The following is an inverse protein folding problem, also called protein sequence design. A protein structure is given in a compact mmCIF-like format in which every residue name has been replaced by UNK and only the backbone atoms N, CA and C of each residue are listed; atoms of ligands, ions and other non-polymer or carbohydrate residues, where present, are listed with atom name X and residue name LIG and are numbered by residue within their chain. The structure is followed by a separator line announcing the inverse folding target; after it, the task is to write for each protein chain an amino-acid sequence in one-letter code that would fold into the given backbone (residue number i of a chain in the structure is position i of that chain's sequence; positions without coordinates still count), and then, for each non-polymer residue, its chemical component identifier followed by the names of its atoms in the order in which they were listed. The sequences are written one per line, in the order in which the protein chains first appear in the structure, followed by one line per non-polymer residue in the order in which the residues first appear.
data_IF_767173595285
#
_entry.id   IF_767173595285
#
_cell.length_a   1.000
_cell.length_b   1.000
_cell.length_c   1.000
_cell.angle_alpha   90.00
_cell.angle_beta   90.00
_cell.angle_gamma   90.00
#
_symmetry.space_group_name_H-M   'P 1'
#
loop_
_entity.id
_entity.type
_entity.pdbx_description
1 polymer ?
#
# COMPACT_ATOMS: atom_id res chain seq x y z
N UNK A 1 62.50 29.28 70.22
CA UNK A 1 61.65 31.06 70.92
C UNK A 1 61.29 31.56 69.47
N UNK A 2 60.02 31.83 69.63
CA UNK A 2 58.78 32.74 68.96
C UNK A 2 58.91 32.97 67.73
N UNK A 3 57.49 32.26 67.67
CA UNK A 3 56.41 32.28 67.49
C UNK A 3 56.19 33.54 66.20
N UNK A 4 55.59 33.40 65.23
CA UNK A 4 54.72 34.47 64.43
C UNK A 4 53.76 34.09 63.39
N UNK A 5 52.50 33.54 63.29
CA UNK A 5 51.96 33.47 62.18
C UNK A 5 51.84 35.17 61.54
N UNK A 6 51.08 34.79 60.57
CA UNK A 6 50.27 35.25 59.79
C UNK A 6 49.23 35.06 58.90
N UNK A 7 48.04 35.78 59.46
CA UNK A 7 46.75 36.23 58.50
C UNK A 7 46.31 34.90 56.97
N UNK A 8 45.19 34.80 57.70
CA UNK A 8 43.78 34.20 56.54
C UNK A 8 44.04 35.27 55.37
N UNK A 9 43.95 35.10 54.43
CA UNK A 9 42.93 35.99 52.99
C UNK A 9 42.12 34.73 52.83
N UNK A 10 40.68 35.74 52.70
CA UNK A 10 39.51 35.07 52.44
C UNK A 10 39.45 35.45 51.26
N UNK A 11 39.50 34.43 50.20
CA UNK A 11 39.53 34.76 48.57
C UNK A 11 37.96 34.25 48.37
N UNK A 12 36.94 35.09 47.79
CA UNK A 12 36.11 35.46 47.30
C UNK A 12 35.92 34.59 46.25
N UNK A 13 35.21 32.94 46.12
CA UNK A 13 35.27 32.60 44.34
C UNK A 13 33.83 32.74 44.33
N UNK A 14 33.56 33.58 43.04
CA UNK A 14 32.28 33.77 42.18
C UNK A 14 32.04 32.91 41.98
N UNK A 15 30.88 32.23 41.71
CA UNK A 15 30.45 31.43 40.92
C UNK A 15 29.51 31.68 39.73
N UNK A 16 30.11 31.72 38.67
CA UNK A 16 29.43 32.12 37.59
C UNK A 16 28.54 31.38 37.14
N UNK A 17 27.22 31.29 37.30
CA UNK A 17 26.41 30.31 36.48
C UNK A 17 26.13 30.58 35.31
N UNK A 18 26.56 30.00 34.22
CA UNK A 18 26.35 29.74 32.88
C UNK A 18 25.07 29.30 32.93
N UNK A 19 23.98 30.22 32.81
CA UNK A 19 22.57 29.67 32.39
C UNK A 19 22.88 28.86 31.08
N UNK A 20 22.71 28.08 30.62
CA UNK A 20 22.66 27.03 28.71
C UNK A 20 21.56 27.67 28.14
N UNK A 21 21.27 28.31 28.01
CA UNK A 21 20.04 28.57 26.96
C UNK A 21 19.34 27.70 25.74
N UNK A 22 18.76 26.25 26.15
CA UNK A 22 18.43 25.25 24.87
C UNK A 22 17.72 25.72 24.17
N UNK A 23 17.94 26.66 23.09
CA UNK A 23 17.29 27.03 22.03
C UNK A 23 16.50 25.00 21.61
N UNK A 24 15.44 24.91 21.88
CA UNK A 24 14.52 23.71 21.57
C UNK A 24 14.21 24.39 20.22
N UNK A 25 14.53 24.12 18.70
CA UNK A 25 14.23 24.62 17.07
C UNK A 25 12.83 23.34 17.19
N UNK A 26 11.83 24.17 16.71
CA UNK A 26 11.18 22.92 16.31
C UNK A 26 11.67 21.98 15.06
N UNK A 27 11.71 20.98 15.50
CA UNK A 27 12.19 20.18 14.61
C UNK A 27 10.74 20.32 13.25
N UNK A 28 10.64 21.03 11.78
CA UNK A 28 9.66 21.03 10.95
C UNK A 28 9.70 19.55 10.67
N UNK A 29 8.61 19.19 10.70
CA UNK A 29 8.22 17.89 9.99
C UNK A 29 8.86 18.30 8.41
N UNK A 30 9.00 16.97 7.50
CA UNK A 30 9.51 17.27 6.25
C UNK A 30 8.27 17.13 5.92
N UNK A 31 8.01 18.03 5.06
CA UNK A 31 6.69 18.05 3.93
C UNK A 31 7.03 17.14 2.77
N UNK A 32 6.49 15.51 2.52
CA UNK A 32 6.97 15.01 2.16
C UNK A 32 6.82 15.19 0.39
N UNK A 33 6.05 16.41 0.07
CA UNK A 33 5.65 16.59 -1.12
C UNK A 33 4.66 15.36 -1.57
N UNK A 34 3.82 15.18 -0.87
CA UNK A 34 2.52 14.20 -1.55
C UNK A 34 1.92 15.28 -1.74
N UNK A 35 1.69 15.06 -3.26
CA UNK A 35 0.47 16.01 -3.73
C UNK A 35 -0.87 15.27 -3.16
N UNK A 36 -1.49 15.92 -2.08
CA UNK A 36 -2.99 15.63 -1.80
C UNK A 36 -3.94 15.62 -2.81
N UNK A 37 -4.02 14.35 -3.24
CA UNK A 37 -5.54 14.42 -4.04
C UNK A 37 -6.90 14.72 -3.49
N UNK A 38 -7.73 15.77 -4.37
CA UNK A 38 -8.81 16.19 -3.84
C UNK A 38 -9.63 15.47 -4.74
N UNK A 39 -10.67 14.37 -3.76
CA UNK A 39 -11.51 13.82 -5.24
C UNK A 39 -13.19 14.50 -4.33
N UNK A 40 -13.88 14.76 -5.93
CA UNK A 40 -15.28 15.10 -5.76
C UNK A 40 -16.18 14.03 -6.25
N UNK A 41 -15.41 13.20 -6.60
CA UNK A 41 -16.07 11.94 -7.03
C UNK A 41 -15.47 11.06 -7.07
N UNK A 42 -15.76 9.50 -6.92
CA UNK A 42 -15.16 8.18 -6.73
C UNK A 42 -14.39 7.90 -8.13
N UNK A 43 -12.64 8.08 -8.43
CA UNK A 43 -12.50 7.90 -9.67
C UNK A 43 -12.58 6.02 -10.29
N UNK A 44 -12.70 6.51 -11.39
CA UNK A 44 -13.36 5.43 -12.08
C UNK A 44 -11.85 4.52 -13.34
N UNK A 45 -11.39 3.69 -13.03
CA UNK A 45 -10.26 3.22 -13.93
C UNK A 45 -10.95 1.86 -14.75
N UNK A 46 -10.45 2.04 -15.85
CA UNK A 46 -10.05 0.63 -16.36
C UNK A 46 -8.93 0.11 -16.68
N UNK A 47 -9.28 -1.40 -16.42
CA UNK A 47 -7.95 -2.40 -16.77
C UNK A 47 -8.30 -3.53 -18.05
N UNK A 48 -7.57 -3.17 -18.87
CA UNK A 48 -7.68 -3.74 -20.14
C UNK A 48 -6.75 -5.29 -20.06
N UNK A 49 -7.54 -6.46 -20.53
CA UNK A 49 -6.39 -7.23 -19.96
C UNK A 49 -6.41 -8.25 -21.99
N UNK A 50 -6.05 -9.19 -21.58
CA UNK A 50 -6.35 -10.29 -22.93
C UNK A 50 -7.22 -11.25 -22.76
N UNK A 51 -7.73 -11.47 -21.65
CA UNK A 51 -9.03 -11.75 -21.45
C UNK A 51 -10.20 -10.68 -21.48
N UNK A 52 -10.10 -9.25 -21.73
CA UNK A 52 -11.24 -8.50 -21.95
C UNK A 52 -10.49 -7.47 -20.47
N UNK A 53 -11.66 -6.51 -21.03
CA UNK A 53 -11.66 -5.23 -19.49
C UNK A 53 -12.50 -5.45 -18.35
N UNK A 54 -11.83 -4.93 -17.44
CA UNK A 54 -12.42 -4.61 -16.09
C UNK A 54 -12.20 -3.76 -15.69
N UNK A 55 -13.88 -2.72 -15.34
CA UNK A 55 -14.00 -1.45 -14.76
C UNK A 55 -14.12 -1.07 -13.09
N UNK A 56 -13.61 -0.49 -12.51
CA UNK A 56 -13.07 -0.34 -11.14
C UNK A 56 -13.45 0.78 -10.46
N UNK A 57 -14.45 0.89 -9.73
CA UNK A 57 -14.78 2.30 -9.05
C UNK A 57 -13.55 2.20 -7.78
N UNK A 58 -12.67 2.91 -7.68
CA UNK A 58 -11.64 3.46 -6.04
C UNK A 58 -12.59 4.20 -5.53
N UNK A 59 -12.58 4.09 -3.98
CA UNK A 59 -12.93 4.82 -3.01
C UNK A 59 -12.09 5.38 -1.77
N UNK A 60 -11.72 6.70 -2.36
CA UNK A 60 -10.79 7.33 -1.46
C UNK A 60 -11.48 7.81 -0.22
N UNK A 61 -12.57 8.15 -0.32
CA UNK A 61 -13.24 8.52 1.38
C UNK A 61 -13.15 7.27 2.64
N UNK A 62 -12.56 6.34 2.05
CA UNK A 62 -12.70 5.00 2.96
C UNK A 62 -11.08 4.42 2.87
N UNK A 63 -10.43 4.35 1.94
CA UNK A 63 -8.51 4.58 2.11
C UNK A 63 -8.10 5.29 1.06
N UNK A 64 -7.72 6.64 1.26
CA UNK A 64 -6.96 7.16 0.39
C UNK A 64 -5.63 7.22 0.22
N UNK A 65 -4.84 6.63 0.96
CA UNK A 65 -3.58 5.83 1.08
C UNK A 65 -3.58 4.89 -0.41
N UNK A 66 -4.04 4.07 -0.09
CA UNK A 66 -4.31 3.26 -0.93
C UNK A 66 -4.69 3.40 -2.44
N UNK A 67 -5.63 4.42 -2.91
CA UNK A 67 -6.20 4.94 -3.83
C UNK A 67 -5.05 5.93 -4.76
N UNK A 68 -4.75 6.57 -3.56
CA UNK A 68 -3.04 7.36 -4.34
C UNK A 68 -2.31 6.76 -4.43
N UNK A 69 -1.82 5.69 -4.04
CA UNK A 69 -0.95 4.84 -4.11
C UNK A 69 -0.95 4.23 -5.52
N UNK A 70 -2.43 3.33 -5.84
CA UNK A 70 -2.99 2.75 -6.84
C UNK A 70 -2.54 3.85 -8.21
N UNK A 71 -3.22 4.73 -8.51
CA UNK A 71 -3.58 5.93 -9.08
C UNK A 71 -2.23 6.59 -9.68
N UNK A 72 -1.21 6.83 -8.43
CA UNK A 72 0.54 7.15 -9.19
C UNK A 72 0.69 5.53 -9.91
N UNK A 73 0.99 4.61 -9.39
CA UNK A 73 1.43 3.65 -10.04
C UNK A 73 0.60 3.46 -11.41
N UNK A 74 -0.90 4.29 -12.05
CA UNK A 74 -1.61 3.92 -13.35
C UNK A 74 -1.04 5.15 -13.72
N UNK A 75 -0.17 6.25 -13.45
CA UNK A 75 0.20 7.72 -14.30
C UNK A 75 1.39 7.14 -14.51
N UNK A 76 1.80 6.08 -13.84
CA UNK A 76 4.02 5.97 -14.21
C UNK A 76 3.80 4.57 -15.20
N UNK A 77 2.44 4.80 -15.53
CA UNK A 77 2.43 3.30 -16.15
C UNK A 77 3.18 1.92 -15.87
N UNK A 78 3.16 1.89 -14.53
CA UNK A 78 3.67 0.36 -13.80
C UNK A 78 2.69 -1.03 -14.19
N UNK A 79 1.39 -0.97 -14.14
CA UNK A 79 0.78 -1.83 -14.62
C UNK A 79 1.03 -2.74 -16.03
N UNK A 80 0.77 -2.16 -17.14
CA UNK A 80 1.45 -2.77 -18.82
C UNK A 80 2.82 -3.85 -18.66
N UNK A 81 1.89 -4.71 -18.77
CA UNK A 81 2.64 -6.24 -18.87
C UNK A 81 2.87 -7.10 -18.00
N UNK A 82 2.35 -6.63 -16.48
CA UNK A 82 2.15 -7.61 -15.65
C UNK A 82 0.74 -7.93 -15.78
N UNK A 83 1.56 -9.51 -14.76
CA UNK A 83 0.03 -10.37 -15.22
C UNK A 83 -1.20 -10.38 -13.96
N UNK A 84 -2.14 -11.51 -14.42
CA UNK A 84 -3.03 -12.04 -13.33
C UNK A 84 -1.73 -12.80 -12.83
N UNK A 85 -0.99 -13.17 -11.71
CA UNK A 85 0.22 -14.19 -11.43
C UNK A 85 -0.62 -15.13 -10.50
N UNK A 86 -1.44 -15.01 -9.71
CA UNK A 86 -2.26 -16.11 -8.92
C UNK A 86 -3.76 -15.73 -8.88
N UNK A 87 -4.53 -16.94 -9.86
CA UNK A 87 -5.68 -17.33 -10.04
C UNK A 87 -6.04 -18.56 -8.70
N UNK A 88 -7.29 -17.98 -8.20
CA UNK A 88 -8.14 -19.19 -6.92
C UNK A 88 -9.15 -19.22 -7.45
N UNK A 89 -9.86 -20.25 -8.27
CA UNK A 89 -11.24 -20.28 -8.09
C UNK A 89 -12.14 -19.54 -6.84
N UNK A 90 -13.28 -19.82 -6.38
CA UNK A 90 -13.52 -19.38 -5.28
C UNK A 90 -12.78 -18.35 -4.56
N UNK A 91 -12.17 -17.70 -4.80
CA UNK A 91 -11.55 -17.04 -3.43
C UNK A 91 -10.94 -15.28 -3.86
N UNK A 92 -9.81 -15.36 -5.16
CA UNK A 92 -9.63 -14.08 -5.66
C UNK A 92 -8.63 -14.25 -6.58
N UNK A 93 -8.74 -13.32 -7.31
CA UNK A 93 -7.69 -12.70 -8.57
C UNK A 93 -6.56 -12.04 -7.85
N UNK A 94 -4.74 -12.38 -8.01
CA UNK A 94 -4.16 -11.04 -7.75
C UNK A 94 -3.49 -10.59 -9.20
N UNK A 95 -2.84 -9.54 -8.75
CA UNK A 95 -2.17 -9.03 -9.80
C UNK A 95 -1.22 -7.72 -9.24
N UNK A 96 -0.22 -7.16 -10.36
CA UNK A 96 0.10 -6.22 -10.07
C UNK A 96 1.87 -6.06 -9.53
N UNK A 97 2.24 -7.65 -9.52
CA UNK A 97 3.55 -7.67 -8.66
C UNK A 97 4.92 -8.64 -9.93
N UNK A 98 4.04 -9.07 -11.02
CA UNK A 98 4.76 -10.09 -11.93
C UNK A 98 4.80 -10.32 -13.13
N UNK A 99 5.88 -9.97 -14.11
CA UNK A 99 5.39 -9.95 -15.68
C UNK A 99 4.99 -11.46 -16.30
N UNK A 100 4.98 -11.81 -17.66
CA UNK A 100 4.49 -13.39 -17.85
C UNK A 100 5.56 -14.44 -17.50
N UNK A 101 6.88 -14.11 -17.72
CA UNK A 101 7.76 -14.97 -17.13
C UNK A 101 8.08 -15.21 -15.38
N UNK A 102 7.06 -14.64 -14.80
CA UNK A 102 6.78 -14.46 -13.58
C UNK A 102 8.21 -14.04 -12.72
N UNK A 103 8.78 -13.34 -12.96
CA UNK A 103 9.60 -12.52 -12.72
C UNK A 103 9.24 -11.31 -11.93
N UNK A 104 9.62 -10.99 -10.55
CA UNK A 104 8.94 -9.38 -9.91
C UNK A 104 9.14 -8.37 -10.60
N UNK A 105 8.83 -7.59 -11.21
CA UNK A 105 8.57 -6.06 -11.30
C UNK A 105 8.97 -5.31 -10.33
N UNK A 106 10.69 -5.08 -10.08
CA UNK A 106 11.18 -3.87 -8.83
C UNK A 106 9.77 -2.53 -8.93
N UNK A 107 9.89 -2.03 -8.13
CA UNK A 107 9.37 -0.54 -7.58
C UNK A 107 10.17 0.11 -6.62
N UNK A 108 10.27 1.25 -6.65
CA UNK A 108 10.89 1.94 -5.44
C UNK A 108 10.07 1.56 -4.33
N UNK A 109 10.59 1.55 -2.88
CA UNK A 109 10.02 1.31 -1.70
C UNK A 109 8.92 1.74 -1.11
N UNK A 110 7.73 1.17 -1.13
CA UNK A 110 6.58 2.15 -0.99
C UNK A 110 6.17 0.69 0.38
N UNK A 111 5.59 1.67 1.21
CA UNK A 111 4.74 0.88 1.98
C UNK A 111 3.59 1.63 2.58
N UNK A 112 2.42 1.18 2.16
CA UNK A 112 1.13 2.05 2.04
C UNK A 112 0.40 1.23 3.56
N UNK A 113 0.46 2.38 4.73
CA UNK A 113 -0.31 2.28 6.07
C UNK A 113 -1.86 1.33 5.89
N UNK A 114 -1.54 0.33 6.64
CA UNK A 114 -3.03 -0.42 6.83
C UNK A 114 -4.09 0.33 6.47
N UNK A 115 -5.22 0.38 5.86
CA UNK A 115 -6.47 1.58 5.69
C UNK A 115 -7.43 -0.09 6.10
N UNK A 116 -7.44 -0.80 6.78
CA UNK A 116 -8.50 -2.02 7.24
C UNK A 116 -9.80 -1.81 7.97
N UNK A 117 -9.34 -1.18 8.62
CA UNK A 117 -10.10 -0.69 9.45
C UNK A 117 -11.42 0.54 9.23
N UNK A 118 -11.54 0.49 7.71
CA UNK A 118 -12.33 1.81 7.01
C UNK A 118 -13.95 1.34 6.84
N UNK A 119 -13.98 0.21 7.52
CA UNK A 119 -16.14 -0.66 7.10
C UNK A 119 -16.06 -1.23 6.20
N UNK A 120 -15.11 -1.10 4.99
CA UNK A 120 -15.27 -2.26 3.89
C UNK A 120 -14.80 -3.76 4.12
N UNK A 121 -15.52 -4.76 3.08
CA UNK A 121 -15.68 -5.70 3.27
C UNK A 121 -15.15 -6.33 1.94
N UNK A 122 -14.13 -7.28 2.45
CA UNK A 122 -13.62 -8.25 1.37
C UNK A 122 -14.84 -9.14 0.85
N UNK A 123 -15.43 -8.74 -0.37
CA UNK A 123 -16.75 -9.33 -0.82
C UNK A 123 -16.23 -9.30 -1.80
N UNK A 124 -17.12 -10.43 -3.07
CA UNK A 124 -17.57 -10.64 -4.25
C UNK A 124 -17.02 -9.23 -4.81
N UNK A 125 -16.44 -8.84 -5.59
CA UNK A 125 -16.34 -7.72 -6.37
C UNK A 125 -15.63 -6.87 -5.98
N UNK A 126 -15.16 -6.37 -4.72
CA UNK A 126 -14.23 -6.11 -3.92
C UNK A 126 -12.47 -6.38 -4.40
N UNK A 127 -11.86 -5.11 -4.53
CA UNK A 127 -10.64 -5.07 -4.81
C UNK A 127 -9.74 -4.48 -3.30
N UNK A 128 -8.48 -5.47 -3.46
CA UNK A 128 -8.42 -5.04 -1.69
C UNK A 128 -6.52 -5.20 -2.81
N UNK A 129 -5.64 -4.43 -1.59
CA UNK A 129 -4.79 -4.02 -1.57
C UNK A 129 -4.16 -5.76 -0.47
N UNK A 130 -3.15 -6.27 -2.05
CA UNK A 130 -2.05 -7.74 -1.03
C UNK A 130 -1.26 -7.13 -0.39
N UNK A 131 -0.56 -7.27 0.79
CA UNK A 131 0.78 -7.47 1.27
C UNK A 131 1.05 -8.75 2.12
N UNK A 132 2.56 -8.38 2.56
CA UNK A 132 3.44 -9.45 3.39
C UNK A 132 2.56 -9.56 4.78
N UNK A 133 3.21 -10.31 5.60
CA UNK A 133 2.89 -10.40 7.18
C UNK A 133 2.62 -9.13 7.87
N UNK A 134 3.11 -8.19 7.66
CA UNK A 134 3.54 -6.71 8.24
C UNK A 134 1.91 -6.02 7.24
N UNK A 135 1.01 -5.40 8.64
CA UNK A 135 -0.25 -5.29 8.04
C UNK A 135 0.10 -3.85 7.07
N UNK A 136 1.46 -3.24 7.27
CA UNK A 136 1.43 -1.75 6.62
C UNK A 136 2.77 -1.77 5.22
N UNK A 137 2.93 -3.33 4.82
CA UNK A 137 3.61 -3.70 3.65
C UNK A 137 2.72 -3.94 2.24
N UNK A 138 1.51 -3.42 2.32
CA UNK A 138 0.78 -3.08 1.08
C UNK A 138 1.76 -2.04 -0.03
N UNK A 139 1.85 -3.11 -1.40
CA UNK A 139 2.66 -1.93 -2.06
C UNK A 139 1.68 -1.70 -3.21
N UNK A 140 2.20 -2.84 -4.37
CA UNK A 140 1.77 -2.24 -5.89
C UNK A 140 0.91 -3.28 -6.26
N UNK A 141 0.79 -4.77 -5.38
CA UNK A 141 0.02 -5.91 -5.59
C UNK A 141 -1.53 -5.25 -5.26
N UNK A 142 -2.06 -6.03 -5.84
CA UNK A 142 -3.74 -5.62 -5.34
C UNK A 142 -4.53 -7.39 -6.00
N UNK A 143 -5.40 -7.58 -5.12
CA UNK A 143 -6.41 -8.66 -6.06
C UNK A 143 -7.84 -8.29 -5.49
N UNK A 144 -8.89 -8.99 -6.81
CA UNK A 144 -10.08 -8.84 -7.01
C UNK A 144 -10.73 -10.16 -6.41
N UNK A 145 -11.13 -9.78 -5.23
CA UNK A 145 -11.78 -10.89 -4.67
C UNK A 145 -13.38 -11.61 -5.37
N UNK A 146 -13.61 -13.06 -5.91
CA UNK A 146 -14.47 -13.56 -6.55
C UNK A 146 -15.54 -14.43 -5.58
N UNK A 147 -15.36 -14.38 -4.29
CA UNK A 147 -15.97 -14.77 -3.86
C UNK A 147 -16.06 -13.91 -2.38
N UNK A 148 -16.93 -13.96 -0.96
CA UNK A 148 -17.07 -13.39 -0.04
C UNK A 148 -15.73 -14.06 1.10
N UNK A 149 -15.18 -13.38 1.51
CA UNK A 149 -13.81 -13.94 1.80
C UNK A 149 -13.64 -13.01 3.46
N UNK A 150 -14.61 -13.16 3.88
CA UNK A 150 -14.95 -12.37 5.16
C UNK A 150 -13.96 -12.75 6.37
N UNK A 151 -13.05 -13.77 5.95
CA UNK A 151 -11.86 -14.02 6.96
C UNK A 151 -10.32 -13.07 6.76
N UNK A 152 -10.73 -12.21 5.43
CA UNK A 152 -9.91 -11.53 5.12
C UNK A 152 -9.91 -10.03 6.01
N UNK A 153 -11.28 -9.72 6.53
CA UNK A 153 -11.88 -8.57 6.96
C UNK A 153 -11.10 -8.31 8.24
N UNK A 154 -10.65 -7.22 8.39
CA UNK A 154 -9.73 -6.82 9.67
C UNK A 154 -11.32 -6.94 11.17
N UNK A 155 -10.72 -7.27 12.25
CA UNK A 155 -10.90 -8.00 13.49
C UNK A 155 -10.55 -6.73 14.35
N UNK A 156 -11.13 -6.56 15.30
CA UNK A 156 -10.79 -5.47 16.27
C UNK A 156 -9.69 -5.50 17.00
N UNK A 157 -8.56 -6.27 17.04
CA UNK A 157 -7.58 -6.56 17.60
C UNK A 157 -6.37 -6.74 16.42
N UNK A 158 -6.78 -6.96 14.70
CA UNK A 158 -5.96 -7.66 14.15
C UNK A 158 -6.60 -6.97 12.72
N UNK A 159 -5.28 -6.19 12.00
CA UNK A 159 -5.58 -6.07 10.66
C UNK A 159 -5.92 -6.66 9.85
N UNK A 160 -6.70 -6.53 8.42
CA UNK A 160 -7.38 -7.08 7.76
C UNK A 160 -6.71 -7.00 6.45
N UNK A 161 -7.00 -7.59 5.66
CA UNK A 161 -6.52 -6.71 3.46
C UNK A 161 -7.69 -5.64 3.51
N UNK A 162 -6.65 -4.41 3.04
CA UNK A 162 -7.79 -2.71 2.67
C UNK A 162 -8.53 -3.06 1.51
N UNK A 163 -9.80 -3.04 1.57
CA UNK A 163 -10.49 -2.50 0.41
C UNK A 163 -10.18 -1.41 0.18
N UNK A 164 -10.20 -1.16 -0.93
CA UNK A 164 -9.67 0.24 -1.44
C UNK A 164 -10.68 0.52 -2.87
N UNK A 165 -11.50 -0.52 -3.58
CA UNK A 165 -12.07 -0.09 -4.51
C UNK A 165 -13.21 -1.38 -4.97
N UNK A 166 -13.90 -1.48 -6.34
CA UNK A 166 -14.86 -2.44 -6.22
C UNK A 166 -14.88 -2.16 -7.65
N UNK A 167 -15.18 -4.03 -8.11
CA UNK A 167 -16.23 -3.75 -9.56
C UNK A 167 -17.11 -3.47 -10.40
N UNK A 168 -17.02 -2.37 -10.90
CA UNK A 168 -18.28 -1.82 -11.99
C UNK A 168 -18.79 -2.69 -13.34
N UNK A 169 -17.96 -3.11 -13.61
CA UNK A 169 -18.24 -3.58 -15.12
C UNK A 169 -17.58 -4.84 -15.61
N UNK A 170 -17.44 -5.43 -16.32
CA UNK A 170 -16.14 -6.90 -16.75
C UNK A 170 -16.19 -7.85 -15.83
N UNK A 171 -17.27 -8.51 -15.00
CA UNK A 171 -17.65 -9.80 -14.11
C UNK A 171 -17.42 -10.66 -15.04
N UNK A 172 -17.81 -10.83 -16.83
CA UNK A 172 -17.44 -11.79 -17.05
C UNK A 172 -16.59 -11.96 -17.16
N UNK A 173 -15.58 -11.13 -17.85
CA UNK A 173 -13.95 -10.82 -17.89
C UNK A 173 -13.33 -11.84 -16.50
N UNK A 174 -13.94 -11.19 -15.45
CA UNK A 174 -13.51 -11.84 -14.29
C UNK A 174 -13.38 -13.37 -13.87
N UNK A 175 -14.70 -13.63 -14.75
CA UNK A 175 -15.17 -15.18 -14.48
C UNK A 175 -14.45 -15.75 -15.74
N UNK A 176 -13.92 -15.59 -16.82
CA UNK A 176 -13.08 -16.01 -17.81
C UNK A 176 -11.87 -16.71 -17.06
N UNK A 177 -11.27 -15.01 -16.33
CA UNK A 177 -9.94 -15.47 -15.71
C UNK A 177 -9.94 -16.56 -14.25
N UNK A 178 -11.02 -16.33 -13.55
CA UNK A 178 -11.47 -17.65 -13.06
C UNK A 178 -10.99 -18.69 -12.86
N UNK A 179 -12.03 -19.04 -14.39
CA UNK A 179 -12.21 -20.46 -14.97
C UNK A 179 -10.99 -20.77 -15.45
N UNK A 180 -9.37 -20.09 -15.68
CA UNK A 180 -8.82 -21.05 -16.45
C UNK A 180 -7.87 -21.71 -15.67
N UNK A 181 -7.15 -22.30 -16.82
CA UNK A 181 -6.41 -23.77 -15.68
C UNK A 181 -5.21 -23.10 -15.24
N UNK A 182 -5.08 -23.59 -14.11
CA UNK A 182 -3.67 -22.96 -13.35
C UNK A 182 -2.86 -23.92 -12.97
N UNK A 183 -1.52 -23.76 -12.94
CA UNK A 183 -0.50 -24.76 -12.49
C UNK A 183 0.61 -23.81 -11.15
N UNK A 184 1.72 -24.84 -10.72
CA UNK A 184 2.55 -24.57 -10.24
C UNK A 184 3.67 -24.04 -11.04
N UNK A 185 4.74 -22.64 -10.61
CA UNK A 185 5.12 -22.34 -11.46
C UNK A 185 6.48 -20.93 -10.82
N UNK A 186 7.30 -21.53 -10.77
CA UNK A 186 8.45 -20.99 -10.17
C UNK A 186 8.22 -21.11 -8.73
N UNK A 187 7.46 -21.85 -7.79
CA UNK A 187 7.43 -21.70 -6.75
C UNK A 187 6.00 -21.66 -6.08
N UNK A 188 5.22 -20.75 -7.33
CA UNK A 188 4.33 -20.17 -6.81
C UNK A 188 2.65 -20.77 -7.26
N UNK A 189 1.96 -20.97 -6.63
CA UNK A 189 0.49 -21.80 -7.06
C UNK A 189 -0.26 -20.94 -7.24
N UNK A 190 -1.03 -21.94 -8.75
CA UNK A 190 -2.37 -20.75 -9.10
C UNK A 190 -1.94 -19.91 -9.95
N UNK A 191 -1.15 -19.93 -10.99
CA UNK A 191 -0.63 -19.48 -12.28
C UNK A 191 -0.76 -20.07 -13.15
N UNK A 192 -1.85 -19.01 -14.37
CA UNK A 192 -2.55 -19.24 -15.09
C UNK A 192 -1.37 -19.64 -16.43
N UNK A 193 -2.09 -20.80 -17.24
CA UNK A 193 -1.03 -21.78 -18.17
C UNK A 193 -0.85 -20.76 -18.77
N UNK A 194 -1.84 -20.13 -19.39
CA UNK A 194 -1.61 -19.04 -20.59
C UNK A 194 -1.81 -17.31 -19.44
N UNK A 195 -0.38 -16.60 -19.95
CA UNK A 195 -0.58 -15.65 -19.06
C UNK A 195 -1.98 -14.52 -19.44
N UNK A 196 -2.40 -13.99 -18.16
CA UNK A 196 -3.64 -13.33 -18.62
C UNK A 196 -3.06 -11.52 -18.32
N UNK A 197 -2.07 -11.14 -19.16
CA UNK A 197 -1.50 -9.90 -19.50
C UNK A 197 -2.41 -8.56 -19.06
N UNK A 198 -1.84 -7.42 -18.34
CA UNK A 198 -2.51 -6.10 -18.32
C UNK A 198 -2.07 -5.29 -19.68
N UNK A 199 -2.94 -5.02 -20.28
CA UNK A 199 -2.28 -4.55 -21.55
C UNK A 199 -2.34 -2.79 -21.60
N UNK A 200 -3.25 -2.31 -20.89
CA UNK A 200 -3.34 -1.08 -20.13
C UNK A 200 -4.16 -0.89 -18.57
N UNK A 201 -4.17 0.20 -18.01
CA UNK A 201 -4.77 0.91 -16.81
C UNK A 201 -4.70 2.86 -17.28
N UNK A 202 -6.30 2.59 -16.69
CA UNK A 202 -6.19 4.15 -17.69
C UNK A 202 -7.56 4.72 -16.86
N UNK A 203 -7.18 6.10 -16.39
CA UNK A 203 -8.16 6.52 -15.35
C UNK A 203 -9.37 7.15 -16.62
N UNK A 204 -10.87 6.54 -16.36
CA UNK A 204 -11.99 7.21 -16.50
C UNK A 204 -12.59 8.50 -16.69
N UNK A 205 -13.11 9.44 -17.35
CA UNK A 205 -13.86 10.51 -16.65
C UNK A 205 -15.06 10.21 -15.59
#
# INVERSE_FOLDING_TARGET
MTTSMPRSATGLIALFFWAALVLTQPVAAADDGAVERTYTENPRVLIETTQGNIELELLPKFAPKHVDNFLDLVEQEFYPGLVFHRVIPGFMLRAGGYDADINYREHEDIAVPNESFNGLKNRRGSVAAARLDDPDSADTQFFINVANNVFLDAKPSQPGYTVFGRVTDGFDTIERIELTDTHLRKGMAGVPEEAIIILGVSVRP
#
